data_IF_645680590935
#
_entry.id   IF_645680590935
#
_cell.length_a   1.000
_cell.length_b   1.000
_cell.length_c   1.000
_cell.angle_alpha   90.00
_cell.angle_beta   90.00
_cell.angle_gamma   90.00
#
_symmetry.space_group_name_H-M   'P 1'
#
loop_
_entity.id
_entity.type
_entity.pdbx_description
1 polymer ?
#
# COMPACT_ATOMS: atom_id res chain seq x y z
N UNK A 1 -18.45 8.39 -16.97
CA UNK A 1 -17.12 7.52 -17.21
C UNK A 1 -18.05 6.15 -17.81
N UNK A 2 -17.27 5.26 -19.19
CA UNK A 2 -17.66 4.00 -19.13
C UNK A 2 -16.72 3.40 -18.31
N UNK A 3 -17.05 1.84 -18.16
CA UNK A 3 -16.49 1.23 -16.97
C UNK A 3 -15.15 0.60 -17.48
N UNK A 4 -14.94 0.60 -18.82
CA UNK A 4 -13.53 0.61 -20.14
C UNK A 4 -12.82 1.58 -19.65
N UNK A 5 -13.65 3.26 -19.37
CA UNK A 5 -12.19 4.31 -19.64
C UNK A 5 -12.02 4.31 -18.00
N UNK A 6 -12.88 3.70 -16.91
CA UNK A 6 -12.25 3.83 -15.19
C UNK A 6 -11.37 2.93 -15.58
N UNK A 7 -11.94 1.64 -15.81
CA UNK A 7 -10.53 0.65 -15.49
C UNK A 7 -9.32 0.61 -16.01
N UNK A 8 -9.30 1.61 -17.24
CA UNK A 8 -8.15 1.71 -18.32
C UNK A 8 -7.26 3.45 -17.32
N UNK A 9 -7.98 3.97 -16.61
CA UNK A 9 -7.46 5.39 -15.99
C UNK A 9 -6.58 4.41 -14.67
N UNK A 10 -7.68 3.36 -13.70
CA UNK A 10 -6.79 2.97 -12.59
C UNK A 10 -5.64 1.95 -13.15
N UNK A 11 -5.40 1.55 -14.37
CA UNK A 11 -4.17 1.09 -14.92
C UNK A 11 -3.01 1.57 -15.04
N UNK A 12 -3.62 3.01 -15.98
CA UNK A 12 -2.68 3.90 -16.32
C UNK A 12 -2.24 4.32 -15.23
N UNK A 13 -2.88 4.61 -13.62
CA UNK A 13 -2.09 5.23 -12.55
C UNK A 13 -1.46 4.57 -11.93
N UNK A 14 -1.77 3.06 -11.64
CA UNK A 14 -1.03 2.02 -10.87
C UNK A 14 0.41 1.68 -11.81
N UNK A 15 -0.11 1.52 -13.31
CA UNK A 15 1.38 1.44 -14.18
C UNK A 15 2.69 2.78 -13.69
N UNK A 16 2.23 4.38 -13.95
CA UNK A 16 2.91 5.16 -14.01
C UNK A 16 3.27 5.40 -12.42
N UNK A 17 2.56 4.72 -11.20
CA UNK A 17 3.11 5.18 -9.86
C UNK A 17 4.36 4.00 -9.50
N UNK A 18 4.38 2.92 -10.19
CA UNK A 18 5.22 1.79 -10.24
C UNK A 18 6.19 2.23 -10.81
N UNK A 19 5.93 2.61 -12.17
CA UNK A 19 7.32 3.06 -12.97
C UNK A 19 8.10 4.19 -12.51
N UNK A 20 7.10 5.08 -11.99
CA UNK A 20 8.13 6.37 -11.79
C UNK A 20 8.66 5.79 -10.20
N UNK A 21 8.19 5.05 -9.36
CA UNK A 21 9.04 4.56 -8.07
C UNK A 21 10.28 3.61 -8.33
N UNK A 22 10.22 2.55 -9.13
CA UNK A 22 11.64 2.07 -10.03
C UNK A 22 12.08 2.80 -10.49
N UNK A 23 12.21 3.86 -11.38
CA UNK A 23 12.69 4.08 -12.43
C UNK A 23 13.64 5.68 -11.21
N UNK A 24 12.92 5.91 -10.69
CA UNK A 24 13.82 6.76 -8.99
C UNK A 24 14.35 5.94 -8.51
N UNK A 25 13.77 5.01 -7.82
CA UNK A 25 14.55 3.99 -6.68
C UNK A 25 15.88 3.52 -7.36
N UNK A 26 15.45 3.19 -8.91
CA UNK A 26 16.89 2.40 -9.03
C UNK A 26 18.19 3.54 -9.43
N UNK A 27 17.56 4.74 -9.34
CA UNK A 27 19.25 5.65 -9.10
C UNK A 27 19.19 6.21 -7.97
N UNK A 28 19.25 5.12 -6.88
CA UNK A 28 19.21 5.40 -5.54
C UNK A 28 18.51 6.81 -4.48
N UNK A 29 17.54 7.29 -5.14
CA UNK A 29 16.53 8.19 -4.79
C UNK A 29 15.87 7.69 -4.06
N UNK A 30 15.69 6.91 -3.03
CA UNK A 30 15.03 5.96 -1.86
C UNK A 30 13.54 6.78 -1.31
N UNK A 31 14.04 7.98 -1.06
CA UNK A 31 13.07 9.30 -0.79
C UNK A 31 11.83 9.80 -1.63
N UNK A 32 12.25 9.41 -2.98
CA UNK A 32 11.48 10.32 -4.07
C UNK A 32 11.05 8.94 -4.26
N UNK A 33 11.64 7.82 -4.81
CA UNK A 33 10.49 6.58 -4.76
C UNK A 33 9.75 6.03 -4.30
N UNK A 34 9.91 5.86 -2.83
CA UNK A 34 9.20 5.84 -1.25
C UNK A 34 7.74 6.87 -1.36
N UNK A 35 8.07 7.97 -1.53
CA UNK A 35 6.78 8.95 -2.03
C UNK A 35 5.95 9.00 -2.55
N UNK A 36 6.45 8.40 -4.13
CA UNK A 36 6.16 8.46 -5.19
C UNK A 36 5.34 6.71 -5.18
N UNK A 37 5.90 5.65 -4.08
CA UNK A 37 5.17 4.76 -4.01
C UNK A 37 3.64 4.50 -3.18
N UNK A 38 3.93 5.86 -2.23
CA UNK A 38 2.73 5.52 -0.79
C UNK A 38 1.71 7.11 -1.31
N UNK A 39 1.82 8.05 -1.73
CA UNK A 39 1.09 9.31 -2.89
C UNK A 39 -0.16 8.52 -3.08
N UNK A 40 -0.97 8.53 -1.85
CA UNK A 40 -2.51 8.31 -2.02
C UNK A 40 -3.60 8.46 -2.91
N UNK A 41 -3.45 7.90 -4.84
CA UNK A 41 -4.25 7.79 -5.43
C UNK A 41 -5.29 7.13 -4.79
N UNK A 42 -4.59 5.78 -4.86
CA UNK A 42 -5.56 4.67 -4.76
C UNK A 42 -6.66 4.86 -3.89
N UNK A 43 -5.79 4.82 -2.39
CA UNK A 43 -6.79 5.61 -1.30
C UNK A 43 -7.63 6.46 -1.87
N UNK A 44 -7.16 7.76 -2.44
CA UNK A 44 -8.25 8.74 -2.42
C UNK A 44 -9.06 8.64 -3.57
N UNK A 45 -8.92 8.08 -4.42
CA UNK A 45 -10.03 7.58 -5.37
C UNK A 45 -11.29 6.58 -4.63
N UNK A 46 -10.73 5.52 -3.83
CA UNK A 46 -11.22 5.01 -2.94
C UNK A 46 -12.44 5.40 -1.77
N UNK A 47 -11.76 6.31 -1.46
CA UNK A 47 -12.31 7.64 -0.66
C UNK A 47 -13.36 8.32 -1.14
N UNK A 48 -13.23 8.77 -2.36
CA UNK A 48 -14.67 9.87 -3.06
C UNK A 48 -15.81 8.49 -3.60
N UNK A 49 -15.20 7.08 -4.08
CA UNK A 49 -16.37 6.03 -4.55
C UNK A 49 -16.71 5.60 -3.54
N UNK A 50 -16.55 5.37 -2.22
CA UNK A 50 -17.02 5.09 -0.93
C UNK A 50 -18.11 6.54 -0.20
N UNK A 51 -17.65 8.01 -0.50
CA UNK A 51 -18.64 8.35 -0.16
C UNK A 51 -19.72 9.45 -1.04
N UNK A 52 -19.42 8.84 -2.52
CA UNK A 52 -20.20 8.75 -3.27
C UNK A 52 -21.66 8.13 -3.38
N UNK A 53 -21.17 6.27 -2.95
CA UNK A 53 -21.62 5.82 -3.06
C UNK A 53 -22.52 4.98 -1.49
N UNK A 54 -21.90 5.77 -0.60
CA UNK A 54 -22.33 5.00 0.88
C UNK A 54 -22.27 6.42 1.79
N UNK A 55 -21.36 7.06 1.34
CA UNK A 55 -22.15 8.56 2.13
C UNK A 55 -20.56 8.34 3.61
N UNK A 56 -20.65 9.30 4.15
CA UNK A 56 -19.78 9.53 5.37
C UNK A 56 -19.25 8.79 6.37
N UNK A 57 -20.60 7.75 6.71
CA UNK A 57 -20.10 6.96 7.32
C UNK A 57 -19.67 5.82 7.44
N UNK A 58 -19.79 5.60 6.10
CA UNK A 58 -18.79 4.41 5.28
C UNK A 58 -17.80 4.54 5.18
N UNK A 59 -17.36 5.71 4.87
CA UNK A 59 -16.48 6.48 4.52
C UNK A 59 -15.39 6.82 5.49
N UNK A 60 -15.74 7.24 6.90
CA UNK A 60 -15.26 7.36 8.24
C UNK A 60 -14.87 5.98 8.49
N UNK A 61 -15.55 4.72 8.20
CA UNK A 61 -15.38 3.54 8.70
C UNK A 61 -14.10 2.96 8.06
N UNK A 62 -14.35 3.21 7.03
CA UNK A 62 -12.81 2.95 6.09
C UNK A 62 -11.81 3.73 6.51
N UNK A 63 -12.04 4.63 7.05
CA UNK A 63 -10.47 5.63 7.11
C UNK A 63 -10.07 5.28 8.12
N UNK A 64 -10.74 4.70 9.37
CA UNK A 64 -10.30 4.34 10.63
C UNK A 64 -9.68 2.58 10.84
N UNK A 65 -10.42 1.70 10.05
CA UNK A 65 -9.83 0.41 9.73
C UNK A 65 -8.43 0.53 8.71
N UNK A 66 -8.40 1.52 7.39
CA UNK A 66 -6.78 2.21 7.28
C UNK A 66 -5.87 2.01 8.13
N UNK A 67 -6.13 3.05 8.97
CA UNK A 67 -4.94 3.12 9.49
C UNK A 67 -4.03 2.02 10.61
N UNK A 68 -4.66 1.10 11.13
CA UNK A 68 -4.51 0.36 11.49
C UNK A 68 -3.76 -0.76 10.82
N UNK A 69 -3.80 -0.92 9.64
CA UNK A 69 -3.08 -1.35 8.25
C UNK A 69 -1.00 -0.68 8.37
N UNK A 70 -1.37 0.58 8.95
CA UNK A 70 0.25 1.33 9.12
C UNK A 70 1.04 -0.04 10.05
N UNK A 71 0.64 -0.26 11.10
CA UNK A 71 1.21 -1.45 12.00
C UNK A 71 1.83 -2.76 10.74
N UNK A 72 1.22 -3.60 10.27
CA UNK A 72 1.76 -4.81 9.58
C UNK A 72 2.53 -4.38 8.12
N UNK A 73 2.51 -2.94 7.87
CA UNK A 73 3.07 -2.79 6.54
C UNK A 73 4.27 -1.76 7.21
N UNK A 74 4.69 -1.47 8.45
CA UNK A 74 5.47 -1.27 9.21
C UNK A 74 6.54 -2.40 9.62
N UNK A 75 6.14 -3.33 10.03
CA UNK A 75 6.72 -4.78 10.15
C UNK A 75 7.05 -5.34 9.00
N UNK A 76 6.46 -5.33 7.98
CA UNK A 76 6.53 -5.41 6.27
C UNK A 76 8.15 -4.65 5.99
N UNK A 77 8.07 -3.92 6.27
CA UNK A 77 9.74 -2.65 5.28
C UNK A 77 10.41 -3.06 6.58
N UNK A 78 10.15 -2.90 7.60
CA UNK A 78 11.22 -3.46 8.88
C UNK A 78 11.70 -4.72 8.94
N UNK A 79 10.73 -5.62 8.60
CA UNK A 79 11.88 -7.32 8.32
C UNK A 79 12.51 -6.96 7.22
N UNK A 80 12.51 -6.40 5.50
CA UNK A 80 12.80 -6.22 4.64
C UNK A 80 14.14 -5.33 5.15
N UNK A 81 14.33 -4.66 5.67
CA UNK A 81 15.41 -3.14 6.16
C UNK A 81 16.16 -4.19 6.64
N UNK A 82 15.96 -4.97 8.03
CA UNK A 82 16.56 -6.02 8.74
C UNK A 82 17.47 -7.00 7.66
N UNK A 83 16.79 -7.76 7.03
CA UNK A 83 17.02 -8.98 6.55
C UNK A 83 17.46 -8.75 5.36
N UNK A 84 17.57 -7.96 3.97
CA UNK A 84 17.67 -7.65 2.82
C UNK A 84 19.13 -7.67 2.55
N UNK A 85 19.91 -7.32 3.81
CA UNK A 85 21.73 -7.45 3.14
C UNK A 85 22.35 -8.66 3.42
N UNK A 86 21.62 -9.50 4.62
CA UNK A 86 22.08 -10.37 5.41
C UNK A 86 21.58 -11.78 4.53
N UNK A 87 20.33 -11.93 4.34
CA UNK A 87 19.66 -13.24 3.83
C UNK A 87 19.29 -13.29 2.11
N UNK A 88 19.51 -11.97 1.64
CA UNK A 88 19.19 -11.28 0.43
C UNK A 88 17.77 -11.09 0.01
N UNK A 89 17.66 -10.51 -0.86
CA UNK A 89 16.40 -9.53 -1.27
C UNK A 89 15.04 -11.12 -1.00
N UNK A 90 15.50 -12.27 -1.92
CA UNK A 90 14.14 -13.03 -2.13
C UNK A 90 13.73 -13.46 -0.65
N UNK A 91 14.47 -13.59 0.54
CA UNK A 91 14.13 -14.07 1.78
C UNK A 91 13.41 -13.26 2.02
N UNK A 92 14.20 -11.83 2.07
CA UNK A 92 13.53 -10.51 2.69
C UNK A 92 11.91 -10.36 2.12
N UNK A 93 11.54 -10.39 1.10
CA UNK A 93 10.18 -10.44 0.25
C UNK A 93 9.51 -11.20 0.73
N UNK A 94 9.99 -12.27 0.89
CA UNK A 94 8.46 -13.76 1.39
C UNK A 94 8.47 -13.26 2.95
N UNK A 95 9.58 -13.28 2.89
CA UNK A 95 9.60 -12.88 5.01
C UNK A 95 8.81 -11.88 5.40
N UNK A 96 8.73 -10.82 4.92
CA UNK A 96 8.03 -9.50 4.86
C UNK A 96 6.53 -9.52 4.57
N UNK A 97 6.17 -10.60 3.65
CA UNK A 97 4.96 -10.50 3.49
C UNK A 97 4.56 -11.68 4.46
N UNK A 98 4.87 -12.61 4.80
CA UNK A 98 4.62 -13.50 6.06
C UNK A 98 4.74 -12.74 7.32
N UNK A 99 5.31 -11.60 7.50
CA UNK A 99 5.09 -10.49 8.77
C UNK A 99 4.10 -9.88 8.90
N UNK A 100 3.13 -9.23 7.41
CA UNK A 100 2.54 -8.59 7.03
C UNK A 100 1.47 -9.63 7.25
N UNK A 101 1.37 -10.29 7.09
CA UNK A 101 0.05 -11.29 6.96
C UNK A 101 -0.16 -11.73 8.17
N UNK A 102 0.91 -12.10 8.66
CA UNK A 102 0.92 -12.41 10.45
C UNK A 102 0.12 -10.89 11.27
N UNK A 103 0.67 -9.99 10.96
CA UNK A 103 0.04 -8.50 11.21
C UNK A 103 -1.46 -8.28 11.39
N UNK A 104 -1.57 -8.73 9.84
CA UNK A 104 -3.43 -8.48 9.59
C UNK A 104 -3.71 -9.43 10.74
N UNK A 105 -3.48 -10.55 10.79
CA UNK A 105 -4.63 -10.99 11.42
C UNK A 105 -4.58 -11.03 13.42
N UNK A 106 -2.98 -10.47 13.21
CA UNK A 106 -2.75 -10.50 15.08
C UNK A 106 -4.23 -9.34 15.44
N UNK A 107 -3.99 -8.10 14.43
CA UNK A 107 -4.98 -6.85 14.53
C UNK A 107 -6.33 -7.36 14.26
N UNK A 108 -6.91 -8.27 13.61
CA UNK A 108 -8.04 -8.57 13.35
C UNK A 108 -8.26 -9.45 14.98
N UNK A 109 -7.81 -10.20 15.28
CA UNK A 109 -7.86 -10.59 16.38
C UNK A 109 -7.96 -9.66 18.14
N UNK A 110 -7.18 -8.41 17.96
CA UNK A 110 -7.05 -7.22 18.61
C UNK A 110 -8.46 -6.68 18.51
N UNK A 111 -8.63 -6.10 17.40
CA UNK A 111 -9.76 -5.18 17.27
C UNK A 111 -11.01 -6.03 17.19
N UNK A 112 -11.55 -6.54 18.43
CA UNK A 112 -12.87 -7.45 17.92
C UNK A 112 -13.88 -7.00 18.02
#
# INVERSE_FOLDING_TARGET
MSELMKYGLYFVLGGLMVTVSTYVGSRGQGFVAALASTFPVITGATFVLIYLNGGTEYTLSYAKYLTWFVLPWLAYVGFMILTMNRLGFWFAIMGGLVAYSIGVVLLKLAIR
#
